data_IF_109490602731
#
_entry.id   IF_109490602731
#
_cell.length_a   1.000
_cell.length_b   1.000
_cell.length_c   1.000
_cell.angle_alpha   90.00
_cell.angle_beta   90.00
_cell.angle_gamma   90.00
#
_symmetry.space_group_name_H-M   'P 1'
#
loop_
_entity.id
_entity.type
_entity.pdbx_description
1 polymer ?
#
# COMPACT_ATOMS: atom_id res chain seq x y z
N UNK A 1 -30.93 -31.67 -4.74
CA UNK A 1 -30.67 -31.58 -3.18
C UNK A 1 -29.84 -30.24 -3.09
N UNK A 2 -30.78 -29.11 -2.89
CA UNK A 2 -29.82 -27.83 -3.06
C UNK A 2 -29.21 -27.67 -1.24
N UNK A 3 -27.24 -27.94 -1.96
CA UNK A 3 -26.89 -28.20 -0.96
C UNK A 3 -26.52 -26.63 -0.07
N UNK A 4 -26.69 -26.03 1.27
CA UNK A 4 -26.51 -24.72 1.48
C UNK A 4 -25.10 -24.96 1.74
N UNK A 5 -24.36 -24.29 1.03
CA UNK A 5 -22.43 -23.57 2.00
C UNK A 5 -22.30 -22.47 2.19
N UNK A 6 -21.34 -22.28 2.92
CA UNK A 6 -20.65 -20.92 3.78
C UNK A 6 -20.51 -19.97 2.86
N UNK A 7 -20.89 -18.83 2.83
CA UNK A 7 -20.68 -17.55 1.71
C UNK A 7 -19.21 -17.47 1.34
N UNK A 8 -18.34 -17.69 2.50
CA UNK A 8 -16.81 -17.42 1.75
C UNK A 8 -16.37 -18.86 1.55
N UNK A 9 -17.13 -19.68 1.55
CA UNK A 9 -16.54 -21.29 0.41
C UNK A 9 -16.96 -21.00 -0.86
N UNK A 10 -18.57 -20.49 -1.05
CA UNK A 10 -18.85 -19.96 -2.33
C UNK A 10 -18.21 -19.19 -3.09
N UNK A 11 -17.99 -18.06 -2.21
CA UNK A 11 -17.27 -17.10 -3.07
C UNK A 11 -16.03 -17.32 -3.64
N UNK A 12 -15.30 -18.26 -2.95
CA UNK A 12 -13.92 -18.75 -2.88
C UNK A 12 -14.06 -20.12 -4.50
N UNK A 13 -14.94 -20.57 -4.27
CA UNK A 13 -14.98 -21.64 -4.97
C UNK A 13 -15.54 -21.36 -6.81
N UNK A 14 -16.24 -20.12 -6.65
CA UNK A 14 -17.14 -19.32 -7.88
C UNK A 14 -15.34 -18.76 -8.81
N UNK A 15 -14.60 -18.77 -8.01
CA UNK A 15 -13.03 -17.64 -8.43
C UNK A 15 -13.26 -16.04 -8.41
N UNK A 16 -14.15 -15.66 -7.57
CA UNK A 16 -14.88 -14.32 -6.98
C UNK A 16 -13.34 -13.96 -6.01
N UNK A 17 -12.61 -14.71 -5.61
CA UNK A 17 -11.62 -14.29 -4.43
C UNK A 17 -10.58 -15.36 -4.70
N UNK A 18 -8.87 -15.11 -4.55
CA UNK A 18 -8.15 -15.86 -4.93
C UNK A 18 -8.03 -16.73 -3.63
N UNK A 19 -8.23 -16.62 -2.23
CA UNK A 19 -8.66 -16.93 -1.28
C UNK A 19 -9.71 -17.14 -0.43
N UNK A 20 -10.23 -18.02 0.44
CA UNK A 20 -10.86 -18.10 1.62
C UNK A 20 -11.05 -17.04 2.26
N UNK A 21 -9.57 -16.78 2.79
CA UNK A 21 -9.69 -15.55 3.47
C UNK A 21 -9.72 -13.76 3.26
N UNK A 22 -9.41 -13.77 1.64
CA UNK A 22 -10.02 -12.64 0.91
C UNK A 22 -11.25 -12.74 1.27
N UNK A 23 -11.94 -13.57 0.69
CA UNK A 23 -13.33 -13.71 0.97
C UNK A 23 -14.28 -13.51 1.93
N UNK A 24 -13.49 -14.00 3.04
CA UNK A 24 -14.25 -13.38 4.34
C UNK A 24 -14.09 -12.27 5.06
N UNK A 25 -12.73 -11.80 4.47
CA UNK A 25 -12.84 -10.25 4.63
C UNK A 25 -13.54 -9.07 4.18
N UNK A 26 -13.71 -9.65 2.67
CA UNK A 26 -14.95 -8.94 1.97
C UNK A 26 -16.14 -8.84 2.37
N UNK A 27 -16.64 -10.08 3.14
CA UNK A 27 -17.48 -10.61 3.77
C UNK A 27 -17.64 -9.32 4.76
N UNK A 28 -16.69 -9.46 5.78
CA UNK A 28 -16.95 -8.70 6.84
C UNK A 28 -16.84 -6.87 6.96
N UNK A 29 -16.16 -6.96 5.85
CA UNK A 29 -16.27 -5.61 5.45
C UNK A 29 -17.59 -4.92 4.96
N UNK A 30 -18.68 -5.36 4.48
CA UNK A 30 -19.97 -5.48 3.93
C UNK A 30 -19.93 -4.98 2.57
N UNK A 31 -18.71 -5.69 1.54
CA UNK A 31 -18.87 -5.50 0.04
C UNK A 31 -19.05 -7.03 -0.50
N UNK A 32 -19.85 -7.77 0.02
CA UNK A 32 -20.61 -8.99 -0.84
C UNK A 32 -22.05 -8.98 -0.58
N UNK A 33 -22.68 -8.54 -1.36
CA UNK A 33 -24.17 -8.77 -1.93
C UNK A 33 -24.89 -10.02 -2.00
N UNK A 34 -25.84 -10.54 -1.31
CA UNK A 34 -26.34 -12.07 -2.15
C UNK A 34 -28.16 -11.74 -2.17
N UNK A 35 -28.27 -11.53 -3.25
CA UNK A 35 -29.48 -11.17 -3.64
C UNK A 35 -29.76 -9.86 -3.40
N UNK A 36 -28.90 -8.37 -3.88
CA UNK A 36 -28.93 -7.23 -3.70
C UNK A 36 -28.69 -6.77 -1.97
N UNK A 37 -28.92 -8.05 -1.14
CA UNK A 37 -28.75 -7.73 0.82
C UNK A 37 -27.34 -7.99 0.97
N UNK A 38 -26.79 -7.10 1.47
CA UNK A 38 -25.42 -6.76 2.20
C UNK A 38 -25.33 -7.93 3.39
N UNK A 39 -23.92 -8.82 3.02
CA UNK A 39 -23.93 -9.56 4.00
C UNK A 39 -22.48 -9.70 4.69
N UNK A 40 -22.29 -9.62 5.99
CA UNK A 40 -21.21 -9.25 7.07
C UNK A 40 -21.24 -10.62 7.56
N UNK A 41 -21.71 -11.78 7.27
CA UNK A 41 -21.11 -12.82 8.32
C UNK A 41 -20.75 -14.02 6.94
N UNK A 42 -19.50 -14.07 7.03
CA UNK A 42 -18.94 -14.82 6.08
C UNK A 42 -19.51 -16.61 6.40
N UNK A 43 -19.91 -17.12 7.45
CA UNK A 43 -20.36 -18.37 7.70
C UNK A 43 -21.93 -18.65 7.89
N UNK A 44 -22.60 -17.07 6.93
CA UNK A 44 -23.90 -17.68 6.37
C UNK A 44 -23.75 -18.59 5.71
N UNK A 45 -25.05 -19.57 5.62
CA UNK A 45 -25.47 -20.64 4.58
C UNK A 45 -25.89 -20.01 3.37
N UNK A 46 -25.50 -20.04 2.07
CA UNK A 46 -26.92 -20.23 0.97
C UNK A 46 -26.66 -20.95 0.08
N UNK A 47 -27.67 -21.33 -1.00
CA UNK A 47 -27.02 -22.03 -2.09
C UNK A 47 -26.06 -21.72 -3.51
N UNK A 48 -25.93 -22.45 -4.15
CA UNK A 48 -24.78 -22.01 -4.90
C UNK A 48 -25.24 -21.53 -6.12
N UNK A 49 -26.77 -20.99 -6.64
CA UNK A 49 -27.00 -20.49 -7.27
C UNK A 49 -27.43 -19.41 -7.21
N UNK A 50 -27.39 -18.89 -6.09
CA UNK A 50 -27.42 -17.14 -5.40
C UNK A 50 -26.69 -16.95 -6.25
N UNK A 51 -27.56 -15.27 -6.54
CA UNK A 51 -27.23 -14.20 -7.32
C UNK A 51 -25.69 -13.46 -6.15
N UNK A 52 -24.75 -13.31 -6.46
CA UNK A 52 -23.63 -12.33 -5.81
C UNK A 52 -23.30 -11.49 -6.41
N UNK A 53 -23.25 -10.37 -5.93
CA UNK A 53 -22.51 -8.80 -6.21
C UNK A 53 -21.28 -8.73 -5.42
N UNK A 54 -20.21 -8.25 -5.84
CA UNK A 54 -19.26 -7.98 -5.21
C UNK A 54 -18.85 -6.86 -5.53
N UNK A 55 -18.47 -5.95 -4.67
CA UNK A 55 -18.10 -4.42 -4.87
C UNK A 55 -16.54 -4.89 -6.29
N UNK A 56 -16.96 -4.67 -6.71
CA UNK A 56 -15.43 -4.87 -7.96
C UNK A 56 -13.88 -3.97 -7.71
N UNK A 57 -14.47 -3.00 -6.70
CA UNK A 57 -13.00 -2.24 -6.81
C UNK A 57 -12.28 -2.70 -6.06
N UNK A 58 -12.58 -4.01 -4.94
CA UNK A 58 -11.46 -4.44 -4.24
C UNK A 58 -10.88 -5.75 -4.70
N UNK A 59 -11.90 -6.80 -5.58
CA UNK A 59 -11.74 -8.25 -5.88
C UNK A 59 -10.71 -8.06 -6.67
N UNK A 60 -10.22 -7.19 -7.45
CA UNK A 60 -9.42 -7.04 -9.24
C UNK A 60 -7.61 -6.97 -8.36
N UNK A 61 -7.73 -6.24 -7.18
CA UNK A 61 -6.73 -5.77 -6.37
C UNK A 61 -5.79 -6.87 -5.56
N UNK A 62 -4.40 -6.90 -5.90
CA UNK A 62 -3.67 -8.42 -5.59
C UNK A 62 -3.57 -7.73 -3.80
N UNK A 63 -3.84 -6.58 -3.43
CA UNK A 63 -4.02 -6.59 -2.23
C UNK A 63 -4.74 -5.47 -1.75
N UNK A 64 -5.18 -5.42 -0.40
CA UNK A 64 -6.18 -4.20 0.36
C UNK A 64 -5.16 -3.07 0.07
N UNK A 65 -3.86 -2.88 -0.01
CA UNK A 65 -3.22 -1.20 -0.17
C UNK A 65 -3.59 -1.04 -1.14
N UNK A 66 -3.41 -1.22 -2.18
CA UNK A 66 -3.70 -0.58 -3.54
C UNK A 66 -4.75 0.38 -3.23
N UNK A 67 -5.85 0.43 -2.84
CA UNK A 67 -6.90 1.49 -2.17
C UNK A 67 -6.19 2.61 -1.42
N UNK A 68 -5.40 2.64 -0.88
CA UNK A 68 -4.40 3.89 -0.18
C UNK A 68 -3.63 4.05 -1.34
N UNK A 69 -2.69 3.55 -2.25
CA UNK A 69 -2.11 4.46 -3.34
C UNK A 69 -3.07 4.62 -4.05
N UNK A 70 -4.43 4.61 -4.53
CA UNK A 70 -5.09 4.95 -5.71
C UNK A 70 -5.48 6.45 -5.09
N UNK A 71 -5.90 6.17 -3.94
CA UNK A 71 -6.55 7.53 -2.88
C UNK A 71 -5.70 8.82 -3.03
N UNK A 72 -4.42 8.37 -2.68
CA UNK A 72 -2.96 9.14 -2.65
C UNK A 72 -3.04 9.97 -4.16
N UNK A 73 -2.99 9.19 -5.11
CA UNK A 73 -2.60 9.43 -6.46
C UNK A 73 -3.84 10.46 -7.32
N UNK A 74 -4.73 10.20 -6.66
CA UNK A 74 -6.19 10.69 -7.38
C UNK A 74 -5.89 12.14 -6.69
N UNK A 75 -5.74 12.15 -4.83
CA UNK A 75 -5.97 13.05 -3.94
C UNK A 75 -5.10 14.36 -4.27
N UNK A 76 -3.68 13.82 -4.38
CA UNK A 76 -2.41 14.40 -5.27
C UNK A 76 -1.66 14.95 -6.26
N UNK A 77 -3.06 14.20 -7.44
CA UNK A 77 -3.05 14.54 -8.99
C UNK A 77 -1.85 14.19 -9.41
N UNK A 78 -1.10 13.27 -9.05
CA UNK A 78 -0.08 12.57 -9.57
C UNK A 78 -0.12 11.60 -10.94
N UNK A 79 0.28 11.96 -11.69
CA UNK A 79 0.33 11.54 -13.20
C UNK A 79 1.01 10.68 -13.13
N UNK A 80 1.17 9.30 -12.50
CA UNK A 80 2.27 7.96 -13.23
C UNK A 80 2.79 7.71 -14.65
N UNK A 81 2.02 7.60 -15.70
CA UNK A 81 2.13 7.50 -16.82
C UNK A 81 3.52 8.02 -17.51
N UNK A 82 4.65 7.07 -17.65
CA UNK A 82 5.91 6.70 -18.62
C UNK A 82 6.66 6.89 -17.42
N UNK A 83 6.24 7.07 -16.25
CA UNK A 83 7.28 7.44 -15.05
C UNK A 83 8.45 6.49 -14.61
N UNK A 84 9.21 6.15 -14.60
CA UNK A 84 9.99 4.96 -13.81
C UNK A 84 10.04 5.39 -12.23
N UNK A 85 9.23 4.03 -11.54
CA UNK A 85 8.65 4.04 -10.27
C UNK A 85 9.54 2.97 -9.05
N UNK A 86 9.50 3.71 -7.97
CA UNK A 86 9.76 2.55 -6.84
C UNK A 86 8.89 2.37 -5.85
N UNK A 87 8.64 0.71 -5.87
CA UNK A 87 7.90 0.41 -5.22
C UNK A 87 8.54 0.01 -3.93
N UNK A 88 9.15 0.70 -2.61
CA UNK A 88 9.63 0.05 -0.79
C UNK A 88 8.51 -0.73 -0.46
N UNK A 89 8.62 -2.09 0.33
CA UNK A 89 7.59 -2.99 0.11
C UNK A 89 6.50 -3.11 -0.13
N UNK A 90 6.91 -3.71 -1.62
CA UNK A 90 6.29 -4.30 -2.18
C UNK A 90 5.28 -5.22 -1.92
N UNK A 91 5.60 -5.84 -0.99
CA UNK A 91 4.59 -7.21 -0.88
C UNK A 91 4.06 -7.93 -1.82
N UNK A 92 2.76 -8.04 -1.56
CA UNK A 92 1.45 -9.02 -2.59
C UNK A 92 1.95 -7.93 -3.96
N UNK A 93 2.21 -6.74 -4.04
CA UNK A 93 2.19 -6.16 -5.43
C UNK A 93 0.96 -5.16 -5.65
N UNK A 94 0.49 -4.64 -4.13
CA UNK A 94 -0.82 -3.71 -4.22
C UNK A 94 -0.33 -2.91 -4.98
N UNK A 95 0.45 -1.75 -4.28
CA UNK A 95 1.44 -0.63 -5.20
C UNK A 95 1.62 -0.53 -6.52
N UNK A 96 2.35 -1.44 -6.72
CA UNK A 96 2.88 -1.91 -7.88
C UNK A 96 1.48 -2.57 -8.56
N UNK A 97 0.58 -2.86 -8.59
CA UNK A 97 -0.49 -3.11 -9.61
C UNK A 97 -1.30 -1.60 -9.87
N UNK A 98 -0.90 -0.60 -9.08
CA UNK A 98 -1.71 0.14 -9.33
C UNK A 98 -1.29 1.42 -9.96
N UNK A 99 0.42 1.23 -10.10
CA UNK A 99 1.78 1.91 -11.04
C UNK A 99 1.35 1.70 -12.03
N UNK A 100 1.28 -0.14 -12.83
CA UNK A 100 0.99 -0.78 -13.24
C UNK A 100 -0.35 -0.36 -14.65
N UNK A 101 -1.02 -0.18 -13.73
CA UNK A 101 -2.60 0.18 -14.15
C UNK A 101 -2.67 1.75 -14.55
N UNK A 102 -1.77 2.29 -14.04
CA UNK A 102 -1.79 3.80 -14.47
C UNK A 102 -0.65 4.43 -15.50
N UNK A 103 0.07 2.83 -16.04
CA UNK A 103 0.99 2.76 -16.96
C UNK A 103 2.67 3.61 -16.66
N UNK A 104 3.09 3.33 -16.06
CA UNK A 104 3.97 3.67 -15.41
C UNK A 104 5.31 2.70 -16.36
N UNK A 105 6.31 3.55 -16.87
CA UNK A 105 6.99 2.84 -17.90
C UNK A 105 7.90 1.46 -17.14
N UNK A 106 8.17 1.62 -15.96
CA UNK A 106 9.06 0.57 -15.35
C UNK A 106 8.70 0.68 -13.89
N UNK A 107 8.61 -0.38 -12.87
CA UNK A 107 8.85 -0.39 -11.63
C UNK A 107 9.74 -1.25 -10.93
N UNK A 108 10.33 -0.79 -10.02
CA UNK A 108 11.61 -1.33 -9.11
C UNK A 108 10.68 -1.93 -8.14
N UNK A 109 10.49 -3.42 -7.79
CA UNK A 109 9.98 -3.90 -6.45
C UNK A 109 10.75 -3.93 -5.46
N UNK A 110 10.37 -3.46 -4.33
CA UNK A 110 12.29 -4.00 -3.16
C UNK A 110 11.01 -4.49 -1.62
N UNK A 111 11.44 -5.38 -1.81
CA UNK A 111 10.86 -6.37 -0.07
C UNK A 111 12.08 -7.00 0.65
N UNK A 112 11.81 -6.99 1.74
CA UNK A 112 12.42 -7.82 2.44
C UNK A 112 12.64 -9.39 2.57
N UNK A 113 11.51 -9.47 2.64
CA UNK A 113 10.27 -10.88 2.16
C UNK A 113 10.74 -11.50 0.66
N UNK A 114 10.59 -12.95 0.80
CA UNK A 114 10.83 -13.80 -0.17
C UNK A 114 9.07 -14.32 -0.57
N UNK A 115 9.08 -14.51 -2.17
CA UNK A 115 7.86 -15.24 -2.77
C UNK A 115 6.69 -14.41 -2.25
N UNK A 116 6.76 -13.12 -2.05
CA UNK A 116 5.61 -12.18 -1.96
C UNK A 116 4.95 -12.08 -3.09
N UNK A 117 5.56 -11.01 -3.69
CA UNK A 117 5.04 -10.41 -5.38
C UNK A 117 3.86 -11.31 -5.86
N UNK A 118 2.67 -11.29 -6.06
CA UNK A 118 1.67 -12.10 -6.78
C UNK A 118 2.50 -12.25 -8.69
N UNK A 119 2.19 -13.62 -8.56
CA UNK A 119 2.46 -14.29 -10.02
C UNK A 119 2.24 -13.10 -11.07
N UNK A 120 1.04 -12.94 -10.78
CA UNK A 120 0.50 -12.26 -12.38
C UNK A 120 1.13 -10.53 -12.48
N UNK A 121 1.72 -10.27 -10.99
CA UNK A 121 2.48 -9.08 -10.91
C UNK A 121 4.30 -9.16 -11.67
N UNK A 122 4.32 -10.34 -11.03
CA UNK A 122 6.09 -11.23 -11.43
C UNK A 122 6.12 -11.14 -12.69
N UNK A 123 5.05 -11.74 -13.64
CA UNK A 123 5.19 -12.09 -14.83
C UNK A 123 5.25 -10.84 -15.94
N UNK A 124 4.54 -9.29 -15.20
CA UNK A 124 4.50 -8.25 -16.21
C UNK A 124 6.00 -7.41 -16.75
N UNK A 125 6.50 -7.08 -17.32
CA UNK A 125 7.59 -7.42 -18.11
C UNK A 125 8.69 -5.82 -17.82
N UNK A 126 7.01 -4.57 -16.96
CA UNK A 126 8.18 -3.60 -16.52
C UNK A 126 8.48 -3.67 -14.83
N UNK A 127 7.82 -4.76 -14.24
CA UNK A 127 8.43 -5.25 -13.19
C UNK A 127 10.11 -5.96 -13.20
N UNK A 128 10.60 -5.04 -11.74
CA UNK A 128 12.32 -5.60 -11.34
C UNK A 128 11.61 -5.57 -10.13
N UNK A 129 11.79 -7.26 -9.89
CA UNK A 129 11.84 -7.77 -8.47
C UNK A 129 12.88 -7.98 -7.61
N UNK A 130 13.33 -7.33 -6.70
CA UNK A 130 14.03 -7.46 -5.77
C UNK A 130 13.67 -8.05 -4.65
N UNK A 131 13.56 -9.06 -4.08
CA UNK A 131 13.39 -9.78 -2.81
C UNK A 131 14.56 -9.74 -1.62
N UNK A 132 13.99 -10.52 -0.59
CA UNK A 132 15.69 -9.91 0.39
C UNK A 132 16.07 -8.95 0.24
N UNK A 133 16.16 -8.21 0.21
CA UNK A 133 16.66 -6.52 0.01
C UNK A 133 16.10 -5.31 0.84
N UNK A 134 16.83 -4.96 1.93
CA UNK A 134 16.87 -4.13 2.95
C UNK A 134 16.74 -2.75 1.93
N UNK A 135 16.30 -1.47 2.54
CA UNK A 135 16.13 -0.23 2.05
C UNK A 135 18.07 0.50 1.98
N UNK A 136 18.53 0.13 3.28
CA UNK A 136 19.67 0.14 3.50
C UNK A 136 20.89 -0.54 2.44
N UNK A 137 20.63 -1.58 2.11
CA UNK A 137 21.38 -2.49 1.21
C UNK A 137 21.25 -2.08 -0.58
N UNK A 138 20.22 -1.22 -0.52
CA UNK A 138 20.22 -0.58 -1.87
C UNK A 138 21.38 -0.03 -2.58
N UNK A 139 21.98 -0.42 -4.02
CA UNK A 139 22.48 0.19 -4.45
C UNK A 139 22.18 0.35 -5.75
N UNK A 140 23.36 1.01 -6.58
CA UNK A 140 22.89 1.65 -8.13
C UNK A 140 22.75 0.39 -9.14
N UNK A 141 23.76 -1.03 -8.67
CA UNK A 141 23.50 -1.94 -9.50
C UNK A 141 22.12 -2.33 -9.86
N UNK A 142 21.27 -2.19 -8.37
CA UNK A 142 20.15 -2.93 -8.39
C UNK A 142 18.87 -2.17 -9.11
N UNK A 143 19.70 -0.51 -9.03
CA UNK A 143 18.76 0.47 -9.50
C UNK A 143 19.36 1.22 -10.48
N UNK A 144 19.71 0.89 -11.43
CA UNK A 144 20.28 1.70 -12.30
C UNK A 144 19.52 3.11 -12.79
N UNK A 145 18.43 3.22 -13.42
CA UNK A 145 17.58 4.23 -13.55
C UNK A 145 17.27 5.51 -12.04
N UNK A 146 17.32 6.43 -12.29
CA UNK A 146 17.08 7.69 -11.45
C UNK A 146 15.38 7.83 -11.43
N UNK A 147 14.85 7.75 -10.61
CA UNK A 147 13.58 7.30 -10.13
C UNK A 147 12.88 8.74 -10.14
N UNK A 148 12.16 8.48 -10.71
CA UNK A 148 10.52 9.67 -11.12
C UNK A 148 9.40 9.66 -9.89
N UNK A 149 9.30 8.30 -9.71
CA UNK A 149 7.81 8.49 -8.26
C UNK A 149 8.67 7.06 -7.02
N UNK A 150 8.35 7.68 -5.93
CA UNK A 150 8.73 6.56 -5.07
C UNK A 150 7.30 6.35 -4.54
N UNK A 151 6.83 4.96 -4.15
CA UNK A 151 6.38 4.92 -3.46
C UNK A 151 6.42 3.84 -2.23
N UNK A 152 5.79 3.77 -0.59
CA UNK A 152 6.54 3.53 0.39
C UNK A 152 5.74 2.74 1.18
N UNK A 153 5.18 1.53 1.24
CA UNK A 153 4.58 0.78 2.53
C UNK A 153 5.30 -0.04 3.27
N UNK A 154 6.20 0.42 4.18
CA UNK A 154 6.96 -0.09 5.37
C UNK A 154 6.53 -0.77 6.60
N UNK A 155 6.49 -1.62 6.95
CA UNK A 155 6.22 -1.93 8.77
C UNK A 155 7.50 -1.95 9.58
N UNK A 156 7.52 -1.81 10.62
CA UNK A 156 8.64 -1.99 11.94
C UNK A 156 9.56 -0.82 11.91
N UNK A 157 9.89 -0.24 10.92
CA UNK A 157 10.92 0.98 10.63
C UNK A 157 10.44 2.52 10.85
N UNK A 158 10.84 3.57 11.40
CA UNK A 158 10.56 5.10 11.16
C UNK A 158 10.59 5.39 9.35
N UNK A 159 9.63 6.10 9.29
CA UNK A 159 9.86 6.92 7.86
C UNK A 159 11.22 7.27 7.49
N UNK A 160 11.54 8.32 8.29
CA UNK A 160 13.05 9.03 8.45
C UNK A 160 13.81 8.23 8.47
N UNK A 161 14.23 6.73 8.83
CA UNK A 161 14.88 6.06 8.68
C UNK A 161 15.24 5.73 7.10
N UNK A 162 13.81 5.21 6.44
CA UNK A 162 13.54 5.06 4.94
C UNK A 162 14.29 6.37 4.05
N UNK A 163 13.57 7.49 4.00
CA UNK A 163 13.75 8.81 3.00
C UNK A 163 14.76 8.96 3.02
N UNK A 164 16.16 8.99 3.84
CA UNK A 164 18.16 8.97 3.65
C UNK A 164 18.49 8.09 2.85
N UNK A 165 18.07 7.09 2.66
CA UNK A 165 18.31 5.91 1.55
C UNK A 165 18.43 6.20 0.37
N UNK A 166 16.71 6.78 0.05
CA UNK A 166 16.52 6.81 -1.37
C UNK A 166 16.71 8.23 -2.14
N UNK A 167 17.02 8.84 -1.29
CA UNK A 167 17.74 10.52 -2.50
C UNK A 167 18.34 10.14 -3.20
N UNK A 168 19.44 9.29 -3.22
CA UNK A 168 20.22 8.95 -4.78
C UNK A 168 19.52 8.38 -5.71
N UNK A 169 18.69 8.03 -5.30
CA UNK A 169 17.91 6.93 -6.53
C UNK A 169 17.14 7.88 -7.20
N UNK A 170 16.49 9.36 -6.62
CA UNK A 170 15.84 10.33 -6.75
C UNK A 170 15.97 11.06 -8.41
N UNK A 171 15.49 11.28 -9.17
CA UNK A 171 16.01 12.72 -10.22
C UNK A 171 15.48 13.59 -9.23
N UNK A 172 15.94 14.99 -9.87
CA UNK A 172 15.60 16.09 -9.33
C UNK A 172 13.61 16.31 -9.42
N UNK A 173 13.16 17.29 -8.59
CA UNK A 173 11.61 17.35 -8.71
C UNK A 173 11.03 15.74 -8.62
N UNK A 174 11.82 14.93 -8.53
CA UNK A 174 10.90 13.64 -8.22
C UNK A 174 10.34 13.25 -6.85
N UNK A 175 9.13 12.72 -6.98
CA UNK A 175 7.98 12.37 -6.00
C UNK A 175 8.21 11.25 -5.23
N UNK A 176 7.82 11.29 -3.97
CA UNK A 176 7.50 10.53 -2.86
C UNK A 176 6.10 10.13 -2.58
N UNK A 177 5.16 9.05 -2.47
CA UNK A 177 3.67 8.93 -2.01
C UNK A 177 4.51 7.80 -0.92
N UNK A 178 4.14 8.16 0.43
CA UNK A 178 4.94 7.14 1.40
C UNK A 178 3.50 7.48 2.65
N UNK A 179 3.46 5.84 3.46
CA UNK A 179 1.97 5.70 4.28
C UNK A 179 3.13 5.47 5.47
N UNK A 180 2.45 6.65 6.24
CA UNK A 180 2.83 7.25 7.77
C UNK A 180 1.88 5.92 8.48
N UNK A 181 2.52 4.77 9.41
CA UNK A 181 2.57 4.06 10.48
C UNK A 181 2.59 4.71 11.90
N UNK A 182 2.30 5.72 12.35
CA UNK A 182 2.30 6.08 13.32
C UNK A 182 2.55 5.07 14.29
N UNK A 183 2.13 4.23 14.52
CA UNK A 183 2.44 3.39 15.62
C UNK A 183 4.03 2.58 15.64
N UNK A 184 4.57 3.35 14.32
CA UNK A 184 6.11 3.02 14.14
C UNK A 184 7.12 4.29 14.87
N UNK A 185 6.03 5.19 14.84
CA UNK A 185 6.62 6.76 14.96
C UNK A 185 6.81 7.23 16.41
N UNK A 186 5.62 6.82 17.02
CA UNK A 186 5.47 7.54 18.66
C UNK A 186 6.20 6.82 19.15
N UNK A 187 7.00 5.64 19.38
CA UNK A 187 7.92 4.50 20.33
C UNK A 187 7.30 3.81 21.17
N UNK A 188 7.12 3.11 21.74
CA UNK A 188 6.63 1.75 22.45
C UNK A 188 5.68 2.18 23.54
N UNK A 189 6.36 3.29 24.51
CA UNK A 189 5.47 3.86 25.75
C UNK A 189 4.22 4.31 25.19
N UNK A 190 3.65 4.80 23.67
CA UNK A 190 2.44 5.39 23.46
C UNK A 190 1.98 4.14 22.71
N UNK A 191 2.19 2.98 22.79
CA UNK A 191 1.27 1.86 22.24
C UNK A 191 0.28 1.15 23.31
N UNK A 192 -0.36 0.84 22.91
CA UNK A 192 -1.38 -0.44 23.38
C UNK A 192 -1.15 -1.34 23.66
N UNK A 193 -1.15 -2.33 24.63
CA UNK A 193 -0.59 -3.89 24.26
C UNK A 193 -0.99 -4.48 22.81
N UNK A 194 -1.72 -4.47 21.78
CA UNK A 194 -2.25 -4.73 20.80
C UNK A 194 -1.67 -3.95 19.85
N UNK A 195 -0.16 -3.08 20.18
CA UNK A 195 0.22 -1.92 19.24
C UNK A 195 -0.62 -1.05 18.73
N UNK A 196 -1.87 -0.82 19.10
CA UNK A 196 -2.76 0.73 18.62
C UNK A 196 -2.02 1.57 19.49
N UNK A 197 -1.96 2.92 18.91
CA UNK A 197 -1.22 4.25 19.29
C UNK A 197 -2.90 4.75 20.12
N UNK A 198 -2.07 4.95 21.53
CA UNK A 198 -2.86 5.11 22.49
C UNK A 198 -3.98 6.48 22.23
N UNK A 199 -3.72 7.48 22.23
CA UNK A 199 -4.32 9.03 22.33
C UNK A 199 -3.69 9.33 20.75
N UNK A 200 -5.03 9.66 20.19
CA UNK A 200 -5.32 10.31 18.91
C UNK A 200 -4.43 11.93 19.10
N UNK A 201 -4.11 12.71 19.79
CA UNK A 201 -3.49 14.12 19.90
C UNK A 201 -1.78 13.57 19.47
N UNK A 202 -1.17 12.18 19.51
CA UNK A 202 0.35 11.95 18.81
C UNK A 202 0.30 12.07 17.55
N UNK A 203 -1.22 11.52 16.77
CA UNK A 203 -0.96 11.90 15.09
C UNK A 203 -0.28 13.31 14.51
N UNK A 204 -1.01 14.58 15.01
CA UNK A 204 -0.46 15.44 14.51
C UNK A 204 1.04 16.11 14.87
N UNK A 205 1.45 15.22 16.11
CA UNK A 205 2.55 15.22 16.39
C UNK A 205 3.78 15.01 15.65
N UNK A 206 2.91 13.07 15.07
CA UNK A 206 3.73 13.06 14.16
C UNK A 206 4.04 13.27 13.00
N UNK A 207 3.28 13.83 12.31
CA UNK A 207 3.13 14.58 11.13
C UNK A 207 4.08 15.76 10.92
N UNK A 208 3.92 16.38 12.10
CA UNK A 208 4.70 17.96 12.27
C UNK A 208 6.59 17.25 11.94
N UNK A 209 6.89 16.11 12.80
CA UNK A 209 8.04 15.57 13.28
C UNK A 209 8.27 14.92 11.69
N UNK A 210 7.72 14.66 11.30
CA UNK A 210 7.72 14.05 9.85
C UNK A 210 8.10 14.98 9.06
N UNK A 211 7.61 16.38 8.61
CA UNK A 211 7.45 17.27 8.11
C UNK A 211 8.96 17.93 8.07
N UNK A 212 9.00 18.26 9.23
CA UNK A 212 10.61 18.78 9.87
C UNK A 212 11.72 18.26 9.60
N UNK A 213 11.30 16.89 9.48
CA UNK A 213 12.64 15.58 9.25
C UNK A 213 12.80 16.06 7.43
N UNK A 214 11.71 15.88 7.02
CA UNK A 214 11.43 16.12 5.82
C UNK A 214 12.20 17.33 4.88
N UNK A 215 12.17 18.27 5.53
CA UNK A 215 12.59 20.06 5.21
C UNK A 215 14.17 19.76 5.14
N UNK A 216 14.50 18.94 6.79
CA UNK A 216 15.94 19.02 7.31
C UNK A 216 17.13 18.08 6.10
N UNK A 217 16.31 17.68 5.24
CA UNK A 217 16.95 16.34 4.42
C UNK A 217 16.77 16.85 2.70
N UNK A 218 16.09 17.99 2.78
CA UNK A 218 15.68 18.33 1.20
C UNK A 218 14.60 18.19 0.20
N UNK A 219 13.47 17.64 1.48
CA UNK A 219 12.95 16.73 1.16
C UNK A 219 11.40 17.87 1.00
N UNK A 220 10.75 18.57 0.34
CA UNK A 220 9.38 19.26 0.42
C UNK A 220 8.25 18.71 0.70
N UNK A 221 7.52 18.99 1.80
CA UNK A 221 6.41 18.45 1.86
C UNK A 221 5.03 19.20 1.27
N UNK A 222 4.78 18.65 0.55
CA UNK A 222 3.54 18.95 -0.45
C UNK A 222 2.37 18.82 0.28
N UNK A 223 2.16 17.90 0.28
CA UNK A 223 0.58 17.26 1.25
C UNK A 223 0.43 16.21 2.20
N UNK A 224 -0.55 15.68 2.86
CA UNK A 224 -0.85 14.68 3.30
C UNK A 224 -2.55 14.47 3.60
N UNK A 225 -3.07 13.06 3.85
CA UNK A 225 -4.52 12.85 3.80
C UNK A 225 -4.69 11.43 4.78
N UNK A 226 -5.55 11.14 5.45
CA UNK A 226 -5.91 10.08 6.14
C UNK A 226 -6.29 9.06 4.84
N UNK A 227 -5.48 7.71 5.29
CA UNK A 227 -5.56 6.37 5.06
C UNK A 227 -7.23 6.19 4.56
N UNK A 228 -7.90 5.83 3.43
CA UNK A 228 -8.90 5.17 3.32
C UNK A 228 -9.43 3.96 3.69
N UNK A 229 -8.54 3.25 4.62
CA UNK A 229 -8.62 2.02 5.14
C UNK A 229 -7.65 1.80 6.55
N UNK A 230 -8.05 1.55 7.57
CA UNK A 230 -6.92 1.07 8.83
C UNK A 230 -6.03 0.29 8.31
N UNK A 231 -4.73 0.32 9.34
CA UNK A 231 -4.19 -1.04 8.83
C UNK A 231 -4.16 -2.29 9.43
N UNK A 232 -3.52 -3.12 8.92
CA UNK A 232 -3.53 -4.64 9.59
C UNK A 232 -4.41 -5.24 11.23
N UNK A 233 -3.18 -3.87 11.48
CA UNK A 233 -3.68 -4.13 12.75
C UNK A 233 -5.19 -3.33 14.03
N UNK A 234 -5.38 -2.33 12.60
CA UNK A 234 -6.62 -1.71 12.98
C UNK A 234 -6.13 -0.11 13.24
N UNK A 235 -4.86 0.35 13.53
CA UNK A 235 -4.26 1.42 13.02
C UNK A 235 -4.41 2.32 12.34
N UNK A 236 -4.85 3.95 12.73
CA UNK A 236 -4.89 4.91 11.96
C UNK A 236 -3.91 5.29 11.12
N UNK A 237 -3.91 5.26 9.98
CA UNK A 237 -2.72 5.71 9.16
C UNK A 237 -2.93 6.59 8.24
N UNK A 238 -1.41 7.25 7.26
CA UNK A 238 -1.76 8.35 6.63
C UNK A 238 -0.87 8.31 5.35
N UNK A 239 -1.15 9.17 4.30
CA UNK A 239 -0.10 8.92 2.98
C UNK A 239 0.12 10.66 3.14
N UNK A 240 1.37 10.54 3.10
CA UNK A 240 1.95 11.69 2.61
C UNK A 240 2.53 12.25 0.83
N UNK A 241 2.92 13.05 0.71
CA UNK A 241 3.29 13.93 -0.48
C UNK A 241 4.23 14.51 -0.16
N UNK A 242 5.56 14.29 -1.02
CA UNK A 242 6.46 14.94 -0.86
C UNK A 242 7.35 14.68 -2.48
N UNK A 243 8.26 16.53 -2.43
CA UNK A 243 9.11 16.22 -3.50
C UNK A 243 10.79 16.68 -2.86
N UNK A 244 11.32 16.04 -4.17
CA UNK A 244 13.02 16.52 -4.01
C UNK A 244 12.82 17.77 -4.56
N UNK A 245 13.51 18.63 -3.81
CA UNK A 245 13.75 20.03 -4.08
C UNK A 245 15.06 19.99 -5.21
N UNK A 246 14.85 20.77 -6.37
CA UNK A 246 16.09 21.37 -6.87
C UNK A 246 16.81 21.78 -6.27
N UNK A 247 18.72 21.33 -5.62
CA UNK A 247 19.07 21.99 -5.47
C UNK A 247 19.45 23.29 -6.18
N UNK A 248 19.47 24.26 -6.02
CA UNK A 248 20.01 25.31 -6.56
C UNK A 248 21.48 25.44 -5.64
N UNK A 249 22.27 24.86 -6.50
CA UNK A 249 23.72 25.13 -6.44
C UNK A 249 23.92 26.59 -6.22
N UNK A 250 24.08 27.41 -5.00
CA UNK A 250 24.55 28.48 -5.22
C UNK A 250 26.12 28.60 -5.01
#
# INVERSE_FOLDING_TARGET
MNSLERLDKILFSKGLFDSRSKAEQAILSGKVKVDSIIIEKPGKKFNLDVSIEVDSNEANYVSRGALKLIKALDCFQINVSKLICLDLGASTGGFTQVLLERNCSKVYCIDVGTGQLHPRILAENRVINHEKTHVKDLKIELIPDLIDLIVIDVSFISLTKVLTYLLHFMKNEAEIVALIKPQFEVGKNNLSKGGIVKEKKLYPIVIADLKDFAASIHLEWLSHIESPILGGDGNKEFLCHLRKSSRVDI
#
